data_IF_073408395296
#
_entry.id   IF_073408395296
#
_cell.length_a   1.000
_cell.length_b   1.000
_cell.length_c   1.000
_cell.angle_alpha   90.00
_cell.angle_beta   90.00
_cell.angle_gamma   90.00
#
_symmetry.space_group_name_H-M   'P 1'
#
loop_
_entity.id
_entity.type
_entity.pdbx_description
1 polymer ?
#
# COMPACT_ATOMS: atom_id res chain seq x y z
N UNK A 1 1.73 -2.94 -19.88
CA UNK A 1 0.86 -3.59 -18.75
C UNK A 1 1.45 -3.00 -17.99
N UNK A 2 0.42 -2.53 -16.67
CA UNK A 2 0.58 -2.57 -15.24
C UNK A 2 -0.52 -3.54 -14.46
N UNK A 3 0.06 -3.73 -13.32
CA UNK A 3 -0.70 -3.99 -12.19
C UNK A 3 -0.12 -3.12 -10.87
N UNK A 4 -1.55 -3.25 -10.10
CA UNK A 4 -1.18 -2.06 -9.17
C UNK A 4 -2.24 -2.79 -7.68
N UNK A 5 -1.07 -2.99 -7.01
CA UNK A 5 -1.71 -3.52 -5.51
C UNK A 5 -1.91 -2.48 -4.70
N UNK A 6 -3.30 -2.80 -4.23
CA UNK A 6 -3.80 -2.06 -2.94
C UNK A 6 -3.75 -2.83 -1.59
N UNK A 7 -3.24 -3.20 -0.78
CA UNK A 7 -2.79 -3.54 0.58
C UNK A 7 -3.51 -2.63 1.58
N UNK A 8 -4.31 -2.82 2.60
CA UNK A 8 -5.26 -1.94 3.31
C UNK A 8 -5.41 -2.84 4.86
N UNK A 9 -4.85 -2.36 5.81
CA UNK A 9 -4.84 -2.99 7.26
C UNK A 9 -6.35 -2.81 7.28
N UNK A 10 -7.57 -3.28 7.89
CA UNK A 10 -9.06 -3.12 8.33
C UNK A 10 -9.38 -3.65 9.80
N UNK A 11 -7.99 -3.58 10.55
CA UNK A 11 -7.77 -4.02 12.22
C UNK A 11 -9.04 -2.79 12.79
N UNK A 12 -9.12 -3.83 13.96
CA UNK A 12 -9.94 -2.60 14.84
C UNK A 12 -9.61 -1.31 15.03
N UNK A 13 -7.92 -0.79 14.96
CA UNK A 13 -7.79 0.37 14.80
C UNK A 13 -8.23 1.59 13.81
N UNK A 14 -8.32 0.72 12.60
CA UNK A 14 -8.63 1.15 11.34
C UNK A 14 -9.94 2.01 11.24
N UNK A 15 -10.54 3.36 11.83
CA UNK A 15 -11.95 3.49 12.07
C UNK A 15 -12.54 3.72 10.32
N UNK A 16 -13.97 4.19 10.29
CA UNK A 16 -14.49 3.96 8.99
C UNK A 16 -13.36 5.72 8.23
N UNK A 17 -13.25 6.91 9.30
CA UNK A 17 -12.49 8.00 8.57
C UNK A 17 -10.94 7.25 7.56
N UNK A 18 -10.41 6.35 8.13
CA UNK A 18 -9.23 6.01 8.35
C UNK A 18 -9.32 4.76 6.68
N UNK A 19 -10.39 4.47 6.22
CA UNK A 19 -10.49 3.92 5.52
C UNK A 19 -11.18 4.63 4.20
N UNK A 20 -11.62 5.26 4.53
CA UNK A 20 -12.23 6.22 3.83
C UNK A 20 -11.05 7.15 2.50
N UNK A 21 -10.46 7.61 3.70
CA UNK A 21 -8.67 8.35 3.29
C UNK A 21 -7.57 7.64 2.42
N UNK A 22 -7.99 6.38 2.98
CA UNK A 22 -7.17 5.13 1.95
C UNK A 22 -7.40 5.03 0.74
N UNK A 23 -8.97 4.76 0.94
CA UNK A 23 -9.85 4.14 -0.30
C UNK A 23 -9.94 5.42 -0.95
N UNK A 24 -9.88 6.58 -0.70
CA UNK A 24 -10.31 7.86 -1.94
C UNK A 24 -8.67 8.16 -2.53
N UNK A 25 -7.50 7.91 -1.85
CA UNK A 25 -5.95 7.71 -2.52
C UNK A 25 -6.09 6.50 -3.15
N UNK A 26 -6.75 5.38 -3.59
CA UNK A 26 -6.47 4.03 -4.07
C UNK A 26 -7.19 4.52 -5.50
N UNK A 27 -8.66 5.23 -5.74
CA UNK A 27 -9.26 5.30 -6.23
C UNK A 27 -8.46 6.49 -7.15
N UNK A 28 -7.97 7.50 -6.85
CA UNK A 28 -7.25 8.52 -7.75
C UNK A 28 -5.76 7.89 -8.24
N UNK A 29 -4.96 7.27 -7.36
CA UNK A 29 -4.09 6.43 -8.03
C UNK A 29 -4.59 5.65 -9.60
N UNK A 30 -5.05 4.88 -9.22
CA UNK A 30 -5.49 4.09 -10.52
C UNK A 30 -6.30 5.12 -11.68
N UNK A 31 -6.82 6.28 -11.22
CA UNK A 31 -7.47 7.10 -12.46
C UNK A 31 -5.80 7.55 -12.73
N UNK A 32 -4.89 7.92 -11.79
CA UNK A 32 -4.11 8.60 -12.78
C UNK A 32 -3.36 7.68 -13.88
N UNK A 33 -3.00 6.33 -13.05
CA UNK A 33 -2.36 5.30 -13.72
C UNK A 33 -2.87 5.10 -15.09
N UNK A 34 -4.19 5.07 -15.41
CA UNK A 34 -5.16 4.75 -16.68
C UNK A 34 -4.65 5.88 -17.72
N UNK A 35 -4.26 6.62 -17.32
CA UNK A 35 -3.88 7.63 -18.16
C UNK A 35 -2.71 7.55 -18.81
N UNK A 36 -1.47 6.24 -18.38
CA UNK A 36 -0.13 5.86 -18.57
C UNK A 36 -0.16 4.86 -19.10
N UNK A 37 -1.34 4.07 -18.32
CA UNK A 37 -1.34 2.65 -18.99
C UNK A 37 -2.39 2.12 -19.80
N UNK A 38 -2.47 1.37 -20.92
CA UNK A 38 -3.74 0.92 -21.84
C UNK A 38 -4.29 0.28 -21.30
N UNK A 39 -3.18 -0.93 -20.04
CA UNK A 39 -4.33 -1.71 -19.49
C UNK A 39 -3.41 -1.29 -18.18
N UNK A 40 -4.74 -1.43 -17.16
CA UNK A 40 -4.16 -1.78 -15.44
C UNK A 40 -5.30 -2.68 -14.91
N UNK A 41 -4.72 -4.20 -14.56
CA UNK A 41 -4.87 -4.59 -13.21
C UNK A 41 -5.16 -4.17 -12.03
N UNK A 42 -6.02 -3.94 -11.20
CA UNK A 42 -5.91 -3.47 -10.20
C UNK A 42 -6.49 -5.20 -8.65
N UNK A 43 -5.10 -5.04 -8.16
CA UNK A 43 -5.54 -6.10 -7.21
C UNK A 43 -5.66 -5.50 -5.44
N UNK A 44 -6.65 -5.77 -5.23
CA UNK A 44 -7.28 -5.66 -3.85
C UNK A 44 -7.36 -6.80 -2.95
N UNK A 45 -6.09 -6.15 -1.62
CA UNK A 45 -6.06 -7.13 -0.36
C UNK A 45 -5.67 -5.87 1.17
N UNK A 46 -7.31 -7.01 1.53
CA UNK A 46 -7.79 -6.15 3.06
C UNK A 46 -7.11 -7.31 4.02
N UNK A 47 -6.37 -6.97 5.03
CA UNK A 47 -6.03 -7.82 5.96
C UNK A 47 -6.15 -7.51 7.62
N UNK A 48 -6.46 -8.50 8.42
CA UNK A 48 -6.02 -8.42 9.87
C UNK A 48 -4.90 -9.31 10.37
N UNK A 49 -4.91 -10.44 10.94
CA UNK A 49 -3.80 -10.69 11.34
C UNK A 49 -3.74 -12.11 10.10
N UNK A 50 -4.96 -11.95 9.19
CA UNK A 50 -4.54 -12.79 8.21
C UNK A 50 -4.88 -11.90 6.83
N UNK A 51 -5.02 -12.48 5.12
CA UNK A 51 -4.97 -11.70 4.08
C UNK A 51 -5.82 -12.71 3.14
N UNK A 52 -6.50 -11.43 2.81
CA UNK A 52 -7.07 -11.70 1.74
C UNK A 52 -7.98 -10.68 0.56
N UNK A 53 -7.29 -11.33 -1.05
CA UNK A 53 -7.79 -11.09 -2.33
C UNK A 53 -9.28 -10.83 -1.93
N UNK A 54 -9.67 -8.86 -2.54
CA UNK A 54 -11.14 -8.88 -2.81
C UNK A 54 -11.59 -8.06 -4.37
N UNK A 55 -12.65 -8.77 -4.69
CA UNK A 55 -13.07 -7.88 -6.31
C UNK A 55 -13.08 -6.29 -5.65
N UNK A 56 -12.90 -5.28 -6.26
CA UNK A 56 -13.08 -4.22 -6.14
C UNK A 56 -14.53 -3.55 -5.43
N UNK A 57 -15.53 -4.19 -6.13
CA UNK A 57 -16.77 -3.98 -5.77
C UNK A 57 -16.87 -4.46 -4.13
N UNK A 58 -16.61 -5.43 -4.06
CA UNK A 58 -16.65 -5.58 -2.27
C UNK A 58 -15.43 -5.07 -1.42
N UNK A 59 -14.12 -4.92 -1.75
CA UNK A 59 -13.14 -4.20 -1.12
C UNK A 59 -13.18 -2.80 -0.43
N UNK A 60 -14.12 -2.07 -1.22
CA UNK A 60 -14.45 -0.97 -0.58
C UNK A 60 -15.53 -0.92 0.67
N UNK A 61 -15.95 -2.10 0.38
CA UNK A 61 -17.07 -2.25 1.99
C UNK A 61 -16.54 -3.06 2.91
N UNK A 62 -15.60 -2.94 2.88
CA UNK A 62 -14.66 -4.09 3.52
C UNK A 62 -14.43 -3.79 4.76
N UNK A 63 -14.92 -4.28 6.55
CA UNK A 63 -14.33 -3.81 7.75
C UNK A 63 -13.85 -5.36 8.26
N UNK A 64 -13.28 -4.93 9.46
CA UNK A 64 -12.69 -6.11 9.90
C UNK A 64 -12.47 -6.00 11.66
N UNK A 65 -12.11 -6.47 12.15
CA UNK A 65 -11.37 -6.62 13.33
C UNK A 65 -10.43 -7.15 14.07
N UNK A 66 -10.09 -7.33 15.11
CA UNK A 66 -8.93 -7.73 15.90
C UNK A 66 -7.39 -6.93 15.53
N UNK A 67 -6.71 -7.97 15.41
CA UNK A 67 -5.23 -7.55 15.69
C UNK A 67 -4.74 -7.04 14.38
N UNK A 68 -3.15 -6.70 13.66
CA UNK A 68 -2.37 -6.06 12.37
C UNK A 68 -1.23 -7.04 12.42
N UNK A 69 -1.23 -8.02 11.89
CA UNK A 69 -0.06 -8.81 11.18
C UNK A 69 0.59 -8.18 9.52
N UNK A 70 0.85 -7.31 9.64
CA UNK A 70 1.24 -6.82 8.18
C UNK A 70 2.15 -7.61 7.14
N UNK A 71 2.70 -8.44 7.91
CA UNK A 71 3.87 -9.31 6.89
C UNK A 71 2.64 -9.97 5.88
N UNK A 72 1.55 -10.49 6.71
CA UNK A 72 0.14 -11.09 5.82
C UNK A 72 -0.01 -10.23 4.53
N UNK A 73 -0.07 -9.10 4.78
CA UNK A 73 -0.63 -8.53 3.74
C UNK A 73 0.22 -8.53 2.55
N UNK A 74 1.62 -8.21 2.89
CA UNK A 74 2.89 -8.37 1.48
C UNK A 74 3.40 -9.39 1.38
N UNK A 75 2.96 -10.81 2.17
CA UNK A 75 3.09 -12.30 1.47
C UNK A 75 1.78 -12.56 0.62
N UNK A 76 0.55 -12.07 0.83
CA UNK A 76 0.14 -12.34 -0.34
C UNK A 76 -0.12 -11.30 -1.55
N UNK A 77 0.40 -10.29 -1.44
CA UNK A 77 0.85 -9.27 -2.89
C UNK A 77 2.24 -10.26 -3.77
N UNK A 78 3.06 -10.98 -2.81
CA UNK A 78 4.05 -11.85 -3.24
C UNK A 78 3.71 -12.38 -4.08
N UNK A 79 2.10 -13.47 -3.32
CA UNK A 79 1.51 -14.81 -3.88
C UNK A 79 1.22 -14.56 -5.11
N UNK A 80 0.13 -13.42 -5.12
CA UNK A 80 -0.64 -12.73 -5.95
C UNK A 80 0.28 -12.81 -7.41
N UNK A 81 1.28 -12.12 -7.21
CA UNK A 81 2.77 -12.03 -7.88
C UNK A 81 2.82 -12.83 -8.60
N UNK A 82 3.30 -13.89 -7.77
CA UNK A 82 3.93 -15.35 -8.85
C UNK A 82 2.93 -15.86 -9.20
N UNK A 83 2.08 -15.96 -8.68
CA UNK A 83 0.99 -16.73 -9.86
C UNK A 83 -0.19 -16.05 -10.74
N UNK A 84 0.25 -15.13 -11.19
CA UNK A 84 -0.67 -14.22 -12.22
C UNK A 84 0.27 -13.06 -12.93
N UNK A 85 0.58 -12.32 -12.08
CA UNK A 85 1.36 -11.18 -12.72
C UNK A 85 3.23 -11.25 -13.17
N UNK A 86 3.34 -11.88 -13.68
CA UNK A 86 5.12 -12.36 -14.15
C UNK A 86 5.63 -10.29 -14.09
N UNK A 87 6.95 -10.10 -13.07
CA UNK A 87 7.00 -9.36 -13.28
C UNK A 87 7.90 -8.69 -14.26
N UNK A 88 8.14 -9.51 -15.11
CA UNK A 88 9.53 -9.47 -16.60
C UNK A 88 8.03 -8.90 -18.00
N UNK A 89 7.03 -8.87 -17.11
CA UNK A 89 5.40 -8.20 -18.00
C UNK A 89 4.83 -7.84 -17.88
N UNK A 90 4.44 -7.23 -16.93
CA UNK A 90 4.34 -6.24 -15.42
C UNK A 90 4.98 -5.34 -14.83
N UNK A 91 4.89 -3.83 -15.18
CA UNK A 91 4.88 -2.83 -14.23
C UNK A 91 4.04 -2.83 -12.93
N UNK A 92 4.81 -3.15 -11.89
CA UNK A 92 4.36 -2.94 -10.84
C UNK A 92 4.20 -2.07 -9.44
N UNK A 93 2.81 -1.69 -9.13
CA UNK A 93 2.98 -0.84 -8.32
C UNK A 93 2.32 -1.62 -6.70
N UNK A 94 2.55 -1.46 -5.66
CA UNK A 94 2.86 -1.62 -4.45
C UNK A 94 2.02 -0.48 -3.35
N UNK A 95 0.63 -0.71 -2.74
CA UNK A 95 0.88 0.62 -2.03
C UNK A 95 0.01 -0.07 -0.37
N UNK A 96 0.98 0.55 0.35
CA UNK A 96 -0.19 -0.03 1.59
C UNK A 96 -0.59 0.64 2.57
N UNK A 97 -2.34 0.87 2.58
CA UNK A 97 -2.73 1.65 3.90
C UNK A 97 -2.83 0.87 5.22
N UNK A 98 -2.53 2.13 6.56
CA UNK A 98 -2.53 1.06 8.10
C UNK A 98 -2.38 2.92 8.48
N UNK A 99 -3.10 2.36 9.57
CA UNK A 99 -2.49 3.51 10.85
C UNK A 99 -1.32 3.44 11.85
N UNK A 100 -0.36 2.38 11.42
CA UNK A 100 1.06 2.40 11.55
C UNK A 100 0.87 1.08 12.67
N UNK A 101 -0.13 0.59 13.02
CA UNK A 101 0.17 -0.20 13.63
C UNK A 101 0.00 -1.96 13.67
N UNK A 102 1.24 -2.80 14.33
CA UNK A 102 1.54 -3.92 13.62
C UNK A 102 1.65 -4.65 15.10
N UNK A 103 1.77 -6.05 15.33
CA UNK A 103 2.55 -6.82 15.95
C UNK A 103 4.24 -6.24 15.96
N UNK A 104 4.76 -6.32 17.50
CA UNK A 104 6.15 -6.07 17.49
C UNK A 104 6.99 -7.37 16.87
N UNK A 105 6.07 -8.63 17.00
CA UNK A 105 6.94 -9.71 16.58
C UNK A 105 6.66 -9.95 15.06
N UNK A 106 6.42 -9.06 14.31
CA UNK A 106 5.67 -9.23 13.11
C UNK A 106 7.00 -8.47 12.58
N UNK A 107 7.50 -7.56 12.76
CA UNK A 107 8.37 -6.40 12.40
C UNK A 107 9.84 -7.30 11.32
N UNK A 108 10.34 -8.28 11.75
CA UNK A 108 11.15 -9.14 10.69
C UNK A 108 10.51 -9.99 9.61
N UNK A 109 9.59 -10.34 9.83
CA UNK A 109 8.45 -11.32 8.79
C UNK A 109 8.28 -9.68 7.49
N UNK A 110 7.62 -8.66 8.16
CA UNK A 110 7.62 -8.01 7.28
C UNK A 110 8.55 -7.24 6.81
N UNK A 111 9.45 -7.16 7.55
CA UNK A 111 10.84 -6.43 6.10
C UNK A 111 11.50 -6.84 5.65
N UNK A 112 11.48 -8.71 5.85
CA UNK A 112 11.63 -9.74 4.72
C UNK A 112 10.66 -9.42 3.43
N UNK A 113 9.09 -9.78 3.87
CA UNK A 113 8.27 -9.53 2.73
C UNK A 113 8.60 -8.19 1.96
N UNK A 114 8.98 -7.05 2.40
CA UNK A 114 9.02 -6.10 1.50
C UNK A 114 10.02 -6.24 1.03
N UNK A 115 11.24 -6.34 1.63
CA UNK A 115 12.40 -6.52 1.01
C UNK A 115 12.21 -7.39 -0.44
N UNK A 116 11.64 -8.81 -0.72
CA UNK A 116 11.11 -9.40 -1.57
C UNK A 116 10.46 -8.64 -2.58
N UNK A 117 9.42 -7.93 -2.22
CA UNK A 117 8.32 -7.14 -3.03
C UNK A 117 9.26 -5.83 -3.96
N UNK A 118 10.73 -5.29 -3.29
CA UNK A 118 11.67 -3.92 -3.86
C UNK A 118 12.31 -4.69 -4.27
N UNK A 119 12.28 -6.07 -4.97
CA UNK A 119 13.06 -6.75 -6.12
C UNK A 119 12.76 -6.70 -7.62
N UNK A 120 11.49 -6.48 -7.18
CA UNK A 120 10.32 -6.48 -8.84
C UNK A 120 9.60 -5.04 -8.54
N UNK A 121 8.90 -4.86 -7.74
CA UNK A 121 8.08 -3.96 -7.90
C UNK A 121 8.62 -2.39 -8.60
N UNK A 122 8.54 -1.47 -9.38
CA UNK A 122 8.74 -0.12 -9.94
C UNK A 122 8.33 0.87 -9.21
N UNK A 123 7.47 0.31 -7.79
CA UNK A 123 7.17 1.67 -6.73
C UNK A 123 6.28 1.04 -5.58
N UNK A 124 7.07 0.96 -4.23
CA UNK A 124 6.73 0.68 -2.86
C UNK A 124 5.51 2.28 -2.65
N UNK A 125 4.74 2.16 -2.20
CA UNK A 125 3.82 3.58 -1.56
C UNK A 125 3.24 3.11 -0.11
N UNK A 126 3.73 3.64 0.72
CA UNK A 126 2.82 3.36 2.26
C UNK A 126 2.20 5.06 2.65
N UNK A 127 0.74 4.73 3.05
CA UNK A 127 -0.03 5.89 3.13
C UNK A 127 -0.40 5.22 4.45
N UNK A 128 -0.32 6.38 5.62
CA UNK A 128 -0.51 6.45 6.82
C UNK A 128 -1.44 7.03 7.34
N UNK A 129 -2.88 6.77 7.90
CA UNK A 129 -3.98 7.48 8.56
C UNK A 129 -4.12 8.05 9.95
N UNK A 130 -2.76 7.93 10.34
CA UNK A 130 -3.17 8.48 11.79
C UNK A 130 -4.04 9.61 12.40
N UNK A 131 -4.84 9.70 11.76
CA UNK A 131 -5.85 11.15 12.22
C UNK A 131 -6.19 11.52 13.76
N UNK A 132 -5.82 10.68 14.38
CA UNK A 132 -6.24 10.52 15.61
C UNK A 132 -5.26 10.28 17.22
N UNK A 133 -4.10 9.65 16.69
CA UNK A 133 -3.44 8.96 17.38
C UNK A 133 -2.29 10.11 18.26
N UNK A 134 -2.11 9.86 19.08
CA UNK A 134 -1.28 10.75 19.46
C UNK A 134 0.38 11.45 19.42
N UNK A 135 0.70 10.35 18.27
CA UNK A 135 2.07 10.48 17.89
C UNK A 135 1.75 11.29 16.39
N UNK A 136 2.71 11.53 15.70
CA UNK A 136 3.26 12.05 14.50
C UNK A 136 3.09 10.82 13.57
N UNK A 137 2.63 11.93 12.19
CA UNK A 137 2.11 11.13 11.25
C UNK A 137 3.89 10.55 10.63
N UNK A 138 3.97 9.17 10.34
CA UNK A 138 4.79 9.01 9.67
C UNK A 138 6.35 8.26 10.90
N UNK A 139 6.16 8.60 12.16
CA UNK A 139 6.55 8.26 13.20
C UNK A 139 6.56 6.72 14.11
N UNK A 140 5.84 6.31 12.85
CA UNK A 140 5.41 4.86 13.20
C UNK A 140 6.87 3.64 12.95
N UNK A 141 6.45 2.57 13.62
CA UNK A 141 7.54 0.76 13.30
C UNK A 141 7.11 0.71 11.96
N UNK A 142 5.70 0.64 11.22
CA UNK A 142 5.36 0.74 10.05
C UNK A 142 6.13 1.51 8.88
N UNK A 143 5.74 2.79 9.44
CA UNK A 143 6.74 4.24 8.58
C UNK A 143 8.22 3.41 8.33
N UNK A 144 8.93 3.50 9.30
CA UNK A 144 10.19 3.01 9.45
C UNK A 144 10.74 1.41 8.58
N UNK A 145 10.00 0.94 8.36
CA UNK A 145 9.94 -0.17 7.06
C UNK A 145 10.12 0.60 5.75
N UNK A 146 9.18 1.24 5.79
CA UNK A 146 9.76 1.76 4.55
C UNK A 146 10.28 2.63 3.98
N UNK A 147 10.66 3.70 4.79
CA UNK A 147 12.12 4.45 4.73
C UNK A 147 13.41 3.60 4.45
N UNK A 148 13.04 2.31 5.37
CA UNK A 148 14.34 1.37 4.73
C UNK A 148 14.51 1.01 3.58
N UNK A 149 13.21 0.66 3.15
CA UNK A 149 13.32 0.10 1.31
C UNK A 149 13.07 1.26 0.92
N UNK A 150 12.97 2.72 0.47
CA UNK A 150 13.31 3.63 0.48
C UNK A 150 14.82 4.35 -0.21
N UNK A 151 15.54 4.08 1.38
CA UNK A 151 16.49 4.33 1.66
C UNK A 151 17.88 2.86 0.76
N UNK A 152 17.46 1.99 1.21
CA UNK A 152 17.53 0.78 0.10
C UNK A 152 17.38 0.81 -1.66
N UNK A 153 16.11 1.20 -2.01
CA UNK A 153 15.52 1.31 -3.21
C UNK A 153 15.50 2.33 -4.12
N UNK A 154 15.42 3.34 -3.56
CA UNK A 154 15.29 4.36 -4.11
C UNK A 154 13.78 4.51 -4.81
N UNK A 155 12.87 3.59 -4.45
CA UNK A 155 11.79 3.23 -5.30
C UNK A 155 10.50 3.05 -4.48
N UNK A 156 10.59 3.60 -3.30
CA UNK A 156 9.28 3.61 -2.41
C UNK A 156 9.49 5.28 -1.58
N UNK A 157 8.27 5.38 -1.36
CA UNK A 157 7.36 6.64 -0.41
C UNK A 157 6.56 6.43 0.38
N UNK A 158 6.32 7.60 1.41
CA UNK A 158 5.29 7.47 1.97
C UNK A 158 4.88 8.55 2.43
N UNK A 159 3.75 8.90 2.99
CA UNK A 159 2.80 10.04 2.55
C UNK A 159 1.79 9.82 4.17
N UNK A 160 1.41 10.56 4.96
CA UNK A 160 0.36 10.98 5.81
C UNK A 160 -0.94 11.66 5.17
N UNK A 161 -2.05 10.62 5.53
CA UNK A 161 -3.17 11.14 5.06
C UNK A 161 -3.88 11.03 6.34
N UNK A 162 -4.13 12.65 6.61
CA UNK A 162 -4.77 13.23 7.99
C UNK A 162 -5.91 13.73 7.77
N UNK A 163 -6.25 14.20 6.34
CA UNK A 163 -7.30 15.41 5.55
C UNK A 163 -8.04 14.76 4.36
N UNK A 164 -9.16 15.11 3.89
CA UNK A 164 -8.92 15.18 2.42
C UNK A 164 -7.62 16.13 1.47
N UNK A 165 -7.29 16.80 2.00
CA UNK A 165 -6.24 17.90 1.36
C UNK A 165 -4.75 17.05 1.15
N UNK A 166 -4.57 16.26 2.25
CA UNK A 166 -3.09 15.61 2.66
C UNK A 166 -3.76 14.55 1.34
N UNK A 167 -4.97 13.53 1.18
CA UNK A 167 -4.58 12.95 0.10
C UNK A 167 -4.30 13.28 -1.20
N UNK A 168 -4.64 14.59 -1.54
CA UNK A 168 -4.15 15.70 -2.83
C UNK A 168 -2.99 16.07 -2.59
N UNK A 169 -2.33 16.01 -1.83
CA UNK A 169 -0.81 16.37 -1.59
C UNK A 169 -0.09 15.32 -1.89
N UNK A 170 -0.35 13.88 -1.47
CA UNK A 170 0.02 12.74 -1.76
C UNK A 170 -0.10 12.48 -3.41
N UNK A 171 -0.92 11.90 -3.77
CA UNK A 171 -1.61 12.02 -5.21
C UNK A 171 -0.61 13.05 -6.02
N UNK A 172 -0.45 13.76 -5.80
CA UNK A 172 0.20 15.02 -6.19
C UNK A 172 1.85 14.57 -6.52
N UNK A 173 2.25 14.33 -5.33
CA UNK A 173 3.47 14.44 -5.08
C UNK A 173 4.17 12.79 -5.42
N UNK A 174 3.23 11.86 -5.60
CA UNK A 174 3.39 10.46 -6.41
C UNK A 174 3.40 10.47 -7.93
N UNK A 175 2.82 11.28 -8.36
CA UNK A 175 2.83 11.57 -9.83
C UNK A 175 3.67 12.86 -10.27
N UNK A 176 4.02 13.66 -9.34
CA UNK A 176 5.18 14.23 -9.39
C UNK A 176 6.46 13.65 -9.80
N UNK A 177 6.69 12.35 -9.48
CA UNK A 177 8.30 11.51 -9.52
C UNK A 177 8.33 11.21 -11.07
N UNK A 178 9.68 11.22 -11.12
CA UNK A 178 9.86 10.55 -12.59
C UNK A 178 9.57 9.19 -12.99
N UNK A 179 8.14 9.18 -13.62
CA UNK A 179 7.85 7.79 -14.46
C UNK A 179 8.88 7.15 -14.81
N UNK A 180 9.66 6.01 -14.35
CA UNK A 180 10.41 5.21 -15.72
C UNK A 180 9.53 5.29 -17.38
N UNK A 181 10.26 5.73 -18.59
CA UNK A 181 9.69 5.48 -19.14
C UNK A 181 9.27 4.27 -19.41
N UNK A 182 8.36 3.30 -19.88
CA UNK A 182 8.15 1.90 -19.81
C UNK A 182 8.60 1.57 -21.16
N UNK A 183 9.95 1.32 -21.41
CA UNK A 183 10.66 0.62 -22.31
C UNK A 183 10.31 -0.53 -22.69
#
# INVERSE_FOLDING_TARGET
EAVVYFAMDVSSSMGERDRQLAKTFFFWVVQGLRRQYLHIEPVFVAHTIEAWEFPESEFFQVTGSGGTVASTAFQKVLEISTQRFDPSRFNSYVFYASDGANFQNDRDAAAAALAEIGKFANYVGYVETAAEQQQPPLGTETAMLFEQLEAETGLAGRYALTTPESVWDAIRAFFARPMEEAA
#
